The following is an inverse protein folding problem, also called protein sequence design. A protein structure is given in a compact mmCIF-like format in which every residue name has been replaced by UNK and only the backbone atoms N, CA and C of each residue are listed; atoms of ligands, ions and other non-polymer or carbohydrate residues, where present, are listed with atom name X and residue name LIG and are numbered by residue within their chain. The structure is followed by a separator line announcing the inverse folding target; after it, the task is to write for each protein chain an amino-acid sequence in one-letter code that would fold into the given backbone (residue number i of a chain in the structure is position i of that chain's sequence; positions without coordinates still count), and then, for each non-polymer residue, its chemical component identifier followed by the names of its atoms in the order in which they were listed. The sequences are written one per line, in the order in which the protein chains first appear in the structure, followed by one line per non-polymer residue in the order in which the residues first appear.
data_IF_397924781479
#
_entry.id   IF_397924781479
#
_cell.length_a   1.000
_cell.length_b   1.000
_cell.length_c   1.000
_cell.angle_alpha   90.00
_cell.angle_beta   90.00
_cell.angle_gamma   90.00
#
_symmetry.space_group_name_H-M   'P 1'
#
loop_
_entity.id
_entity.type
_entity.pdbx_description
1 polymer ?
#
# COMPACT_ATOMS: atom_id res chain seq x y z
N UNK A 1 -12.40 -10.26 -2.99
CA UNK A 1 -13.87 -9.74 -2.21
C UNK A 1 -14.47 -10.45 -1.17
N UNK A 2 -14.73 -11.57 -1.38
CA UNK A 2 -14.97 -12.42 -0.04
C UNK A 2 -14.42 -12.04 1.49
N UNK A 3 -13.44 -11.85 1.51
CA UNK A 3 -12.56 -11.61 2.48
C UNK A 3 -12.77 -10.05 2.99
N UNK A 4 -13.27 -9.03 1.94
CA UNK A 4 -13.15 -7.62 2.18
C UNK A 4 -14.72 -7.33 2.42
N UNK A 5 -15.52 -8.25 2.31
CA UNK A 5 -16.66 -8.40 3.07
C UNK A 5 -16.73 -8.84 3.83
N UNK A 6 -15.89 -10.18 4.05
CA UNK A 6 -16.27 -10.90 5.50
C UNK A 6 -15.54 -10.00 6.86
N UNK A 7 -14.84 -9.21 6.33
CA UNK A 7 -14.22 -7.93 7.45
C UNK A 7 -14.58 -6.88 7.71
N UNK A 8 -15.97 -6.14 6.59
CA UNK A 8 -16.77 -5.17 6.74
C UNK A 8 -15.83 -4.04 6.44
N UNK A 9 -14.59 -4.44 5.53
CA UNK A 9 -14.20 -3.22 4.85
C UNK A 9 -14.96 -2.05 4.43
N UNK A 10 -15.61 -1.73 3.47
CA UNK A 10 -16.47 -1.14 3.26
C UNK A 10 -16.90 0.13 4.15
N UNK A 11 -17.58 -0.40 5.15
CA UNK A 11 -18.15 0.58 6.67
C UNK A 11 -16.98 1.14 7.76
N UNK A 12 -15.93 0.00 7.24
CA UNK A 12 -13.96 0.70 8.05
C UNK A 12 -13.65 1.74 7.07
N UNK A 13 -13.72 1.65 5.81
CA UNK A 13 -13.05 3.37 5.08
C UNK A 13 -14.44 4.36 5.43
N UNK A 14 -15.57 4.51 5.84
CA UNK A 14 -16.17 5.56 6.17
C UNK A 14 -14.96 6.11 7.04
N UNK A 15 -15.04 7.83 6.53
CA UNK A 15 -14.25 8.45 7.76
C UNK A 15 -12.66 8.10 7.75
N UNK A 16 -12.17 7.47 6.45
CA UNK A 16 -10.77 7.70 6.88
C UNK A 16 -9.79 8.54 5.92
N UNK A 17 -9.09 9.25 6.55
CA UNK A 17 -8.50 10.14 5.20
C UNK A 17 -7.30 9.07 4.16
N UNK A 18 -6.73 8.44 4.63
CA UNK A 18 -5.57 7.23 3.94
C UNK A 18 -6.18 6.16 4.30
N UNK A 19 -5.46 5.33 3.47
CA UNK A 19 -6.02 3.69 3.30
C UNK A 19 -4.29 2.95 2.91
N UNK A 20 -3.99 2.28 4.05
CA UNK A 20 -2.65 1.41 3.63
C UNK A 20 -2.78 0.36 3.46
N UNK A 21 -2.06 -0.42 2.18
CA UNK A 21 -2.09 -1.09 1.83
C UNK A 21 -1.01 -1.88 1.68
N UNK A 22 -0.61 -3.51 1.10
CA UNK A 22 0.82 -4.07 0.61
C UNK A 22 0.27 -5.75 0.40
N UNK A 23 1.66 -5.96 -0.28
CA UNK A 23 1.88 -7.38 -0.36
C UNK A 23 3.22 -7.38 -1.28
N UNK A 24 3.73 -8.82 -1.03
CA UNK A 24 5.32 -9.07 -0.87
C UNK A 24 5.79 -8.32 -2.56
N UNK A 25 5.16 -8.04 -3.37
CA UNK A 25 5.66 -7.72 -4.91
C UNK A 25 4.60 -6.86 -5.40
N UNK A 26 5.06 -5.71 -6.27
CA UNK A 26 4.00 -5.21 -7.23
C UNK A 26 5.04 -5.28 -8.20
N UNK A 27 3.76 -5.45 -9.60
CA UNK A 27 4.50 -5.58 -10.49
C UNK A 27 3.16 -5.90 -11.79
N UNK A 28 3.67 -5.64 -12.88
CA UNK A 28 2.47 -5.70 -13.87
C UNK A 28 0.87 -6.85 -13.55
N UNK A 29 1.73 -8.07 -13.21
CA UNK A 29 0.79 -8.97 -12.63
C UNK A 29 0.10 -8.69 -11.34
N UNK A 30 0.32 -7.77 -10.58
CA UNK A 30 -0.20 -7.30 -9.15
C UNK A 30 -1.56 -6.36 -9.72
N UNK A 31 -1.37 -5.54 -11.25
CA UNK A 31 -2.62 -5.04 -11.45
C UNK A 31 -3.87 -6.41 -11.34
N UNK A 32 -3.35 -7.64 -11.71
CA UNK A 32 -4.99 -8.58 -11.81
C UNK A 32 -4.88 -9.47 -10.39
N UNK A 33 -3.51 -8.81 -9.35
CA UNK A 33 -3.97 -9.38 -8.01
C UNK A 33 -4.65 -8.95 -7.14
N UNK A 34 -6.08 -9.24 -6.37
CA UNK A 34 -6.96 -9.25 -5.61
C UNK A 34 -6.88 -8.51 -4.50
N UNK A 35 -5.75 -8.24 -3.87
CA UNK A 35 -5.96 -7.59 -2.68
C UNK A 35 -5.69 -6.09 -2.64
N UNK A 36 -4.18 -5.91 -3.19
CA UNK A 36 -3.98 -4.02 -3.34
C UNK A 36 -4.88 -3.51 -4.63
N UNK A 37 -4.89 -4.40 -5.23
CA UNK A 37 -6.19 -3.68 -6.32
C UNK A 37 -7.90 -3.51 -5.64
N UNK A 38 -7.94 -4.23 -5.21
CA UNK A 38 -9.41 -4.70 -4.32
C UNK A 38 -9.91 -3.16 -3.56
N UNK A 39 -8.70 -3.44 -2.33
CA UNK A 39 -8.56 -2.32 -1.29
C UNK A 39 -8.53 -0.88 -1.69
N UNK A 40 -7.49 -0.21 -3.31
CA UNK A 40 -7.52 0.56 -3.78
C UNK A 40 -8.75 1.14 -4.32
N UNK A 41 -9.64 0.20 -4.91
CA UNK A 41 -10.55 0.47 -6.19
C UNK A 41 -12.04 0.53 -4.82
N UNK A 42 -11.73 0.32 -3.52
CA UNK A 42 -12.90 0.45 -2.58
C UNK A 42 -12.46 2.02 -2.36
N UNK A 43 -11.41 2.02 -1.74
CA UNK A 43 -10.92 3.44 -1.38
C UNK A 43 -11.42 4.71 -2.31
N UNK A 44 -11.04 4.36 -3.77
CA UNK A 44 -11.22 5.46 -4.65
C UNK A 44 -12.63 5.63 -4.93
N UNK A 45 -13.53 4.69 -4.38
CA UNK A 45 -14.95 5.34 -4.85
C UNK A 45 -15.33 5.99 -3.91
N UNK A 46 -14.97 5.74 -2.98
CA UNK A 46 -14.82 7.20 -1.69
C UNK A 46 -14.09 8.37 -1.67
N UNK A 47 -12.69 8.22 -2.64
CA UNK A 47 -12.44 9.54 -3.23
C UNK A 47 -11.45 9.19 -1.83
N UNK A 48 -11.27 8.13 -1.04
CA UNK A 48 -9.88 8.12 -0.03
C UNK A 48 -8.34 7.44 -1.10
N UNK A 49 -7.60 8.16 -0.68
CA UNK A 49 -6.11 7.79 -1.37
C UNK A 49 -6.06 6.90 -0.72
N UNK A 50 -4.91 5.71 -1.46
CA UNK A 50 -4.70 4.89 -1.15
C UNK A 50 -2.85 4.21 -1.66
N UNK A 51 -2.30 3.67 0.06
CA UNK A 51 -0.59 3.93 -0.57
C UNK A 51 -0.70 2.56 -0.40
N UNK A 52 0.28 2.00 -1.32
CA UNK A 52 0.77 0.46 -1.50
C UNK A 52 2.42 0.42 -0.95
N UNK A 53 2.90 -0.53 0.28
CA UNK A 53 3.47 -0.90 1.04
C UNK A 53 3.81 -1.95 -0.13
N UNK A 54 4.79 -2.75 -0.32
CA UNK A 54 5.60 -3.84 -0.84
C UNK A 54 7.04 -4.45 -0.93
N UNK A 55 7.46 -5.48 -0.35
CA UNK A 55 8.59 -5.82 -0.55
C UNK A 55 9.51 -5.78 -1.75
N UNK A 56 9.08 -5.45 -3.05
CA UNK A 56 9.65 -5.58 -3.99
C UNK A 56 8.90 -4.95 -4.94
N UNK A 57 9.04 -3.40 -5.96
CA UNK A 57 8.47 -3.14 -6.73
C UNK A 57 9.00 -3.51 -7.88
N UNK A 58 8.42 -3.81 -8.86
CA UNK A 58 9.32 -4.80 -10.57
C UNK A 58 8.72 -3.74 -11.29
N UNK A 59 9.10 -4.02 -12.83
CA UNK A 59 7.87 -3.33 -13.78
C UNK A 59 6.66 -3.53 -13.89
N UNK A 60 6.09 -3.02 -14.63
CA UNK A 60 4.23 -2.65 -14.84
C UNK A 60 3.87 -2.31 -13.32
N UNK A 61 4.57 -1.68 -12.39
CA UNK A 61 3.90 -1.09 -11.45
C UNK A 61 3.26 0.19 -11.68
N UNK A 62 3.82 1.40 -12.17
CA UNK A 62 2.66 2.12 -12.72
C UNK A 62 1.43 1.97 -13.04
N UNK A 63 1.06 0.48 -13.81
CA UNK A 63 -0.21 0.54 -14.11
C UNK A 63 -1.25 0.91 -12.64
N UNK A 64 -0.97 0.32 -11.55
CA UNK A 64 -1.98 0.36 -10.32
C UNK A 64 -2.53 1.82 -10.30
N UNK A 65 -1.93 2.85 -10.60
CA UNK A 65 -2.48 4.44 -10.72
C UNK A 65 -3.74 4.16 -11.33
N UNK A 66 -3.60 3.39 -12.57
CA UNK A 66 -4.99 3.11 -13.19
C UNK A 66 -5.99 2.50 -12.58
N UNK A 67 -5.75 1.92 -11.45
CA UNK A 67 -6.79 1.04 -10.61
C UNK A 67 -6.97 1.53 -9.18
N UNK A 68 -6.33 2.79 -9.16
CA UNK A 68 -6.83 3.89 -8.07
C UNK A 68 -5.84 3.33 -6.99
N UNK A 69 -4.88 3.55 -6.87
CA UNK A 69 -3.68 3.74 -5.93
C UNK A 69 -2.93 4.84 -6.65
N UNK A 70 -3.16 5.37 -5.54
CA UNK A 70 -2.65 7.08 -5.16
C UNK A 70 -0.92 6.71 -5.17
N UNK A 71 -0.53 6.10 -4.85
CA UNK A 71 0.87 6.13 -4.55
C UNK A 71 1.85 4.80 -4.07
N UNK A 72 2.92 3.92 -4.41
CA UNK A 72 3.58 2.98 -3.61
C UNK A 72 4.74 3.13 -3.31
N UNK A 73 5.59 2.33 -2.23
CA UNK A 73 7.06 2.43 -2.32
C UNK A 73 6.91 1.11 -2.25
N UNK A 74 8.61 0.57 -2.34
CA UNK A 74 9.43 -0.49 -2.08
C UNK A 74 9.80 -0.04 -0.51
N UNK A 75 9.93 -1.33 0.74
CA UNK A 75 10.13 -1.26 1.93
C UNK A 75 11.88 -1.70 2.22
N UNK A 76 12.40 -2.26 0.66
CA UNK A 76 13.86 -2.29 0.83
C UNK A 76 14.71 -0.95 1.17
N UNK A 77 16.04 -1.01 1.84
CA UNK A 77 16.44 -0.20 2.25
C UNK A 77 18.38 0.26 1.71
N UNK A 78 18.02 -0.37 0.57
CA UNK A 78 19.10 -0.55 -0.66
C UNK A 78 18.74 -2.08 -1.01
N UNK A 79 20.00 -2.29 -2.06
CA UNK A 79 20.09 -4.09 -2.94
C UNK A 79 20.01 -5.00 -1.30
N UNK A 80 19.23 -5.95 -1.71
CA UNK A 80 19.31 -6.97 -1.00
C UNK A 80 18.33 -8.32 -1.32
N UNK A 81 19.51 -9.00 -1.18
CA UNK A 81 18.50 -10.72 -1.91
C UNK A 81 17.37 -10.95 -0.97
N UNK A 82 16.27 -11.98 -2.06
CA UNK A 82 15.20 -12.49 -0.95
C UNK A 82 14.68 -12.88 0.24
N UNK A 83 16.52 -13.30 0.79
CA UNK A 83 15.99 -14.54 1.75
C UNK A 83 16.18 -13.12 2.94
N UNK A 84 17.05 -12.32 2.66
CA UNK A 84 17.20 -11.14 3.53
C UNK A 84 15.99 -10.32 3.82
N UNK A 85 15.58 -9.79 2.41
CA UNK A 85 14.15 -9.25 2.48
C UNK A 85 13.20 -9.76 3.21
N UNK A 86 12.75 -11.30 3.16
CA UNK A 86 11.97 -11.98 3.70
C UNK A 86 12.24 -12.00 5.34
N UNK A 87 13.65 -12.01 5.71
CA UNK A 87 13.95 -11.89 7.10
C UNK A 87 13.61 -10.47 7.87
N UNK A 88 14.46 -9.86 7.07
CA UNK A 88 14.12 -8.05 7.34
C UNK A 88 12.53 -7.52 7.04
N UNK A 89 11.75 -8.17 6.47
CA UNK A 89 10.31 -7.64 6.24
C UNK A 89 9.74 -6.91 7.40
N UNK A 90 9.53 -7.50 8.63
CA UNK A 90 9.00 -6.77 9.32
C UNK A 90 9.96 -5.14 9.85
N UNK A 91 10.94 -5.28 10.05
CA UNK A 91 11.88 -3.81 10.66
C UNK A 91 11.82 -3.00 9.30
N UNK A 92 11.64 -3.49 8.30
CA UNK A 92 11.93 -2.71 6.88
C UNK A 92 10.45 -1.86 6.71
N UNK A 93 9.60 -2.67 7.09
CA UNK A 93 7.95 -2.23 7.08
C UNK A 93 7.72 -1.22 7.95
N UNK A 94 8.16 -1.20 9.28
CA UNK A 94 7.83 -0.56 10.39
C UNK A 94 8.70 0.55 10.25
N UNK A 95 9.95 0.78 9.46
CA UNK A 95 10.89 1.75 8.88
C UNK A 95 10.04 2.33 8.03
N UNK A 96 9.37 2.09 7.14
CA UNK A 96 8.93 2.82 5.88
C UNK A 96 7.49 3.89 6.45
N UNK A 97 6.66 3.09 7.56
CA UNK A 97 5.62 3.57 8.07
C UNK A 97 5.95 4.52 8.70
N UNK A 98 6.96 4.52 10.04
CA UNK A 98 7.31 5.61 10.54
C UNK A 98 7.92 6.70 9.60
N UNK A 99 8.37 6.89 8.58
CA UNK A 99 8.74 7.58 7.07
C UNK A 99 7.58 8.62 6.89
N UNK A 100 6.34 7.61 6.84
CA UNK A 100 5.30 7.88 6.44
C UNK A 100 4.69 8.67 7.36
N UNK A 101 4.63 8.23 8.41
CA UNK A 101 3.74 8.68 9.39
C UNK A 101 4.39 10.21 10.32
N UNK A 102 6.00 10.20 9.93
CA UNK A 102 6.44 11.82 9.62
C UNK A 102 5.97 12.66 8.68
N UNK A 103 6.07 12.43 7.55
CA UNK A 103 5.53 13.04 6.49
C UNK A 103 3.97 13.81 6.78
N UNK A 104 3.30 12.27 7.05
CA UNK A 104 1.95 13.00 7.43
C UNK A 104 2.00 13.72 8.33
N UNK A 105 2.50 13.91 9.88
CA UNK A 105 2.55 14.93 10.88
C UNK A 105 2.87 16.02 10.49
N UNK A 106 4.07 16.06 9.48
CA UNK A 106 4.73 17.59 8.91
C UNK A 106 3.28 17.94 7.85
N UNK A 107 2.56 17.49 7.27
CA UNK A 107 1.27 17.79 6.38
C UNK A 107 0.47 18.32 7.27
N UNK A 108 0.09 17.93 8.37
CA UNK A 108 -0.79 17.89 9.38
C UNK A 108 -0.95 19.42 9.98
N UNK A 109 0.24 19.80 10.08
CA UNK A 109 0.95 20.86 10.89
C UNK A 109 0.30 22.19 10.27
N UNK A 110 -0.47 21.97 8.84
CA UNK A 110 -0.95 23.74 8.05
C UNK A 110 -2.26 23.32 8.35
N UNK A 111 -3.17 22.93 8.90
CA UNK A 111 -4.11 23.41 9.25
C UNK A 111 -4.40 23.86 10.82
#
# INVERSE_FOLDING_TARGET
EVVMEAVGFEERLAGSDLVITGEGRLDGQTAQGKTVTGVARAAARRGIPALALAGEVAEGADALHELGVTAFFGIARGPMDREESMRRAGPLLEAACRELASLLRGLSKGH
#
